data_IF_566402147404
#
_entry.id   IF_566402147404
#
_cell.length_a   1.000
_cell.length_b   1.000
_cell.length_c   1.000
_cell.angle_alpha   90.00
_cell.angle_beta   90.00
_cell.angle_gamma   90.00
#
_symmetry.space_group_name_H-M   'P 1'
#
loop_
_entity.id
_entity.type
_entity.pdbx_description
1 polymer ?
#
# COMPACT_ATOMS: atom_id res chain seq x y z
N UNK A 1 5.25 -3.17 -39.40
CA UNK A 1 5.96 -2.52 -38.54
C UNK A 1 6.11 -1.13 -38.09
N UNK A 2 5.57 -0.21 -37.29
CA UNK A 2 5.33 0.62 -37.42
C UNK A 2 6.59 1.37 -36.57
N UNK A 3 7.53 2.07 -37.44
CA UNK A 3 8.31 2.97 -36.61
C UNK A 3 7.98 4.00 -35.89
N UNK A 4 8.20 3.89 -34.30
CA UNK A 4 7.45 4.78 -33.52
C UNK A 4 8.82 6.26 -33.65
N UNK A 5 8.72 7.13 -34.65
CA UNK A 5 8.93 8.02 -34.90
C UNK A 5 9.02 9.01 -33.61
N UNK A 6 9.95 8.56 -32.48
CA UNK A 6 10.21 9.37 -31.11
C UNK A 6 10.26 10.86 -31.86
N UNK A 7 9.30 11.70 -31.71
CA UNK A 7 9.31 13.07 -32.03
C UNK A 7 10.40 14.11 -31.71
N UNK A 8 11.19 14.76 -32.43
CA UNK A 8 12.34 15.24 -32.01
C UNK A 8 12.06 16.34 -31.17
N UNK A 9 10.66 16.69 -30.70
CA UNK A 9 10.64 17.70 -29.57
C UNK A 9 10.87 16.86 -28.04
N UNK A 10 10.84 15.71 -28.12
CA UNK A 10 11.38 15.29 -26.61
C UNK A 10 13.31 15.40 -26.39
N UNK A 11 13.71 15.91 -27.46
CA UNK A 11 15.09 16.52 -27.23
C UNK A 11 15.25 17.87 -26.45
N UNK A 12 14.29 18.92 -26.65
CA UNK A 12 14.92 20.26 -26.62
C UNK A 12 14.07 20.68 -24.95
N UNK A 13 13.43 19.56 -24.07
CA UNK A 13 12.75 20.16 -23.23
C UNK A 13 13.88 19.22 -21.82
N UNK A 14 14.39 19.92 -21.11
CA UNK A 14 14.99 19.63 -20.25
C UNK A 14 14.13 18.60 -19.03
N UNK A 15 14.57 17.14 -19.73
CA UNK A 15 13.79 16.36 -18.94
C UNK A 15 13.44 16.50 -17.19
N UNK A 16 12.39 17.12 -16.40
CA UNK A 16 12.62 17.10 -15.42
C UNK A 16 12.48 15.44 -14.70
N UNK A 17 13.58 15.44 -14.08
CA UNK A 17 13.76 14.32 -13.20
C UNK A 17 12.30 14.17 -12.32
N UNK A 18 12.16 12.22 -12.46
CA UNK A 18 10.95 12.21 -11.68
C UNK A 18 11.22 11.84 -10.17
N UNK A 19 10.29 12.53 -9.19
CA UNK A 19 10.40 12.46 -7.67
C UNK A 19 9.75 11.17 -7.20
N UNK A 20 9.35 10.05 -8.43
CA UNK A 20 8.80 8.79 -7.86
C UNK A 20 10.36 8.23 -6.78
N UNK A 21 11.16 8.10 -7.45
CA UNK A 21 12.09 7.22 -6.50
C UNK A 21 12.20 7.86 -5.08
N UNK A 22 12.29 9.31 -4.55
CA UNK A 22 11.58 9.77 -3.51
C UNK A 22 10.50 9.69 -2.23
N UNK A 23 10.05 9.45 -3.37
CA UNK A 23 8.58 9.01 -2.82
C UNK A 23 8.45 7.45 -2.32
N UNK A 24 8.85 6.46 -3.13
CA UNK A 24 9.33 5.22 -2.78
C UNK A 24 10.19 4.90 -1.41
N UNK A 25 10.85 5.94 -1.73
CA UNK A 25 11.83 5.87 -0.32
C UNK A 25 11.70 6.09 0.72
N UNK A 26 10.79 7.30 0.65
CA UNK A 26 9.82 7.61 2.01
C UNK A 26 9.07 6.60 2.38
N UNK A 27 8.04 5.77 1.55
CA UNK A 27 6.84 4.56 1.77
C UNK A 27 7.45 3.76 2.20
N UNK A 28 8.89 3.29 2.03
CA UNK A 28 9.54 2.17 2.31
C UNK A 28 10.04 2.16 3.60
N UNK A 29 10.78 3.56 3.76
CA UNK A 29 10.87 4.07 5.67
C UNK A 29 9.96 3.93 6.33
N UNK A 30 8.73 4.66 5.60
CA UNK A 30 7.24 4.63 6.95
C UNK A 30 6.62 3.26 6.87
N UNK A 31 7.19 2.39 5.87
CA UNK A 31 6.51 0.87 6.07
C UNK A 31 7.44 0.12 7.15
N UNK A 32 8.83 0.04 6.69
CA UNK A 32 9.78 -0.58 7.58
C UNK A 32 9.29 0.31 8.93
N UNK A 33 9.36 1.15 9.40
CA UNK A 33 8.91 1.74 10.35
C UNK A 33 7.57 1.35 11.30
N UNK A 34 7.15 1.33 10.38
CA UNK A 34 5.57 0.68 11.00
C UNK A 34 5.48 -0.84 11.29
N UNK A 35 6.28 -1.57 10.50
CA UNK A 35 6.44 -2.93 10.64
C UNK A 35 7.04 -3.01 11.98
N UNK A 36 8.29 -2.67 12.33
CA UNK A 36 8.81 -2.89 13.00
C UNK A 36 8.82 -2.26 14.66
N UNK A 37 8.11 -1.47 14.44
CA UNK A 37 8.06 -0.62 15.50
C UNK A 37 6.19 -1.29 16.31
N UNK A 38 5.17 -1.88 15.47
CA UNK A 38 4.12 -2.57 15.91
C UNK A 38 4.34 -3.47 16.79
N UNK A 39 4.16 -3.74 17.88
CA UNK A 39 2.18 -2.77 18.50
C UNK A 39 2.28 -1.20 18.57
N UNK A 40 3.56 -0.86 19.03
CA UNK A 40 3.95 0.43 19.09
C UNK A 40 2.79 0.58 21.14
N UNK A 41 2.72 -0.54 21.88
CA UNK A 41 2.23 -0.20 22.98
C UNK A 41 3.30 -1.32 24.09
N UNK A 42 3.23 -0.92 25.21
CA UNK A 42 4.19 -1.57 26.54
C UNK A 42 5.54 -1.31 26.27
N UNK A 43 6.10 -0.26 25.90
CA UNK A 43 7.20 0.04 26.24
C UNK A 43 7.73 -0.14 27.39
N UNK A 44 9.18 -0.86 27.37
CA UNK A 44 9.67 -0.99 28.84
C UNK A 44 11.52 -1.48 28.55
N UNK A 45 12.10 -1.44 29.29
CA UNK A 45 12.83 -1.49 29.53
C UNK A 45 13.53 -2.95 30.08
N UNK A 46 14.26 -3.71 29.71
CA UNK A 46 14.04 -5.40 29.83
C UNK A 46 15.07 -6.18 30.97
N UNK A 47 15.86 -5.04 31.15
CA UNK A 47 17.11 -5.04 32.02
C UNK A 47 19.02 -5.53 31.02
N UNK A 48 18.59 -5.60 30.04
CA UNK A 48 19.60 -5.97 29.02
C UNK A 48 20.48 -5.10 28.91
N UNK A 49 21.81 -5.35 28.61
CA UNK A 49 22.58 -4.12 28.07
C UNK A 49 22.19 -4.22 26.86
N UNK A 50 22.01 -2.55 26.73
CA UNK A 50 21.16 -1.73 25.41
C UNK A 50 22.14 -2.52 24.38
N UNK A 51 23.60 -2.12 24.12
CA UNK A 51 24.51 -2.66 22.94
C UNK A 51 25.07 -4.10 22.86
N UNK A 52 24.22 -4.97 23.99
CA UNK A 52 25.26 -6.30 23.59
C UNK A 52 24.88 -6.87 22.40
N UNK A 53 23.54 -6.42 21.90
CA UNK A 53 23.05 -8.00 20.83
C UNK A 53 23.67 -7.50 19.46
N UNK A 54 24.67 -6.70 19.11
CA UNK A 54 25.03 -6.18 17.97
C UNK A 54 26.38 -6.92 17.99
N UNK A 55 26.59 -7.89 18.81
CA UNK A 55 27.81 -8.61 18.93
C UNK A 55 27.48 -10.05 19.70
N UNK A 56 26.24 -10.44 19.58
CA UNK A 56 25.51 -11.84 19.99
C UNK A 56 26.03 -12.74 18.67
N UNK A 57 26.49 -13.87 19.04
CA UNK A 57 26.50 -14.88 17.99
C UNK A 57 25.64 -15.36 17.01
N UNK A 58 25.42 -15.37 15.82
CA UNK A 58 24.15 -15.75 14.95
C UNK A 58 23.68 -16.85 15.60
N UNK A 59 21.98 -17.04 15.91
CA UNK A 59 21.48 -17.51 15.75
C UNK A 59 21.40 -19.36 14.95
N UNK A 60 20.95 -20.04 15.64
CA UNK A 60 21.67 -21.66 14.99
C UNK A 60 20.70 -21.80 13.95
N UNK A 61 19.20 -21.57 14.49
CA UNK A 61 17.63 -21.79 13.91
C UNK A 61 17.70 -20.58 13.74
N UNK A 62 17.40 -20.45 11.98
CA UNK A 62 16.77 -19.17 11.19
C UNK A 62 15.44 -19.56 10.56
N UNK A 63 14.78 -18.96 10.39
CA UNK A 63 13.21 -19.24 9.40
C UNK A 63 14.21 -18.06 8.11
N UNK A 64 13.95 -19.28 7.01
CA UNK A 64 14.21 -18.56 5.84
C UNK A 64 13.75 -17.87 5.06
N UNK A 65 12.27 -17.16 5.76
CA UNK A 65 11.01 -16.42 5.19
C UNK A 65 11.08 -15.22 5.83
N UNK A 66 11.65 -15.65 7.33
CA UNK A 66 11.62 -13.94 8.17
C UNK A 66 12.82 -13.28 7.83
N UNK A 67 14.09 -13.86 7.43
CA UNK A 67 15.17 -13.27 6.48
C UNK A 67 14.92 -12.69 5.06
N UNK A 68 13.96 -13.50 4.46
CA UNK A 68 14.02 -12.98 3.23
C UNK A 68 12.83 -11.90 3.03
N UNK A 69 11.81 -12.00 3.89
CA UNK A 69 11.12 -10.77 4.36
C UNK A 69 11.99 -9.48 4.57
N UNK A 70 12.69 -9.45 5.62
CA UNK A 70 14.32 -8.81 5.61
C UNK A 70 14.42 -7.66 4.39
N UNK A 71 15.36 -8.95 4.03
CA UNK A 71 15.45 -8.55 2.64
C UNK A 71 14.80 -7.97 1.80
N UNK A 72 13.59 -7.80 1.35
CA UNK A 72 12.62 -8.00 0.51
C UNK A 72 12.02 -6.50 0.97
N UNK A 73 12.26 -6.01 2.05
CA UNK A 73 11.50 -5.15 2.61
C UNK A 73 12.26 -3.86 2.75
N UNK A 74 13.93 -4.35 2.90
CA UNK A 74 14.82 -2.63 2.24
C UNK A 74 15.49 -2.63 1.08
N UNK A 75 14.87 -3.97 0.62
CA UNK A 75 15.70 -3.76 -1.00
C UNK A 75 15.08 -2.32 -1.98
N UNK A 76 13.50 -2.01 -1.84
CA UNK A 76 13.02 -0.77 -2.07
C UNK A 76 13.56 0.40 -1.58
N UNK A 77 14.01 0.31 -0.29
CA UNK A 77 14.57 1.87 0.20
C UNK A 77 15.99 1.56 -0.79
N UNK A 78 16.79 0.50 -0.79
CA UNK A 78 18.31 0.90 -1.25
C UNK A 78 17.80 1.06 -2.68
N UNK A 79 17.47 0.53 -3.31
CA UNK A 79 17.20 1.29 -4.79
C UNK A 79 16.83 2.34 -5.01
N UNK A 80 15.63 2.89 -4.41
CA UNK A 80 14.81 4.30 -4.59
C UNK A 80 15.91 5.52 -4.11
N UNK A 81 16.86 5.04 -3.25
CA UNK A 81 17.82 6.09 -2.58
C UNK A 81 18.50 6.51 -3.67
N UNK A 82 19.71 5.01 -3.98
CA UNK A 82 20.21 4.93 -5.26
C UNK A 82 19.91 5.80 -6.20
N UNK A 83 18.83 5.39 -6.60
CA UNK A 83 18.11 6.39 -8.09
C UNK A 83 18.15 7.85 -7.65
N UNK A 84 17.61 7.83 -6.62
CA UNK A 84 17.48 9.42 -6.28
C UNK A 84 19.16 9.72 -6.05
N UNK A 85 19.89 9.64 -6.05
CA UNK A 85 21.45 9.83 -5.37
C UNK A 85 21.88 9.86 -6.80
N UNK A 86 22.04 9.08 -7.90
CA UNK A 86 22.39 8.55 -9.10
C UNK A 86 23.38 9.48 -9.59
N UNK A 87 23.35 10.85 -9.42
CA UNK A 87 24.53 12.01 -10.21
C UNK A 87 25.33 12.34 -9.13
N UNK A 88 25.46 11.62 -7.47
CA UNK A 88 26.02 11.94 -6.99
C UNK A 88 27.00 10.36 -6.62
N UNK A 89 28.57 10.37 -7.22
CA UNK A 89 29.54 9.31 -6.90
C UNK A 89 29.39 8.97 -5.92
N UNK A 90 29.12 8.75 -4.91
CA UNK A 90 29.14 8.34 -3.57
C UNK A 90 27.14 8.23 -3.11
N UNK A 91 26.85 8.10 -4.41
CA UNK A 91 25.10 8.19 -3.77
C UNK A 91 24.92 6.38 -3.86
N UNK A 92 25.15 5.21 -4.45
CA UNK A 92 25.25 4.11 -4.11
C UNK A 92 25.76 3.69 -1.90
N UNK A 93 27.10 4.05 -2.28
CA UNK A 93 27.63 3.58 -0.61
C UNK A 93 26.76 4.57 -0.07
N UNK A 94 25.49 5.69 0.02
CA UNK A 94 25.19 6.23 0.78
C UNK A 94 23.79 5.75 1.04
N UNK A 95 23.59 5.31 -0.01
CA UNK A 95 22.38 4.20 -0.20
C UNK A 95 21.78 3.28 0.61
N UNK A 96 23.22 2.57 0.64
CA UNK A 96 23.84 1.32 0.90
C UNK A 96 23.96 1.50 2.94
N UNK A 97 24.84 2.71 3.26
CA UNK A 97 25.07 3.08 4.57
C UNK A 97 23.91 3.70 5.13
N UNK A 98 22.68 4.54 4.40
CA UNK A 98 21.39 4.68 5.46
C UNK A 98 20.67 3.45 5.35
N UNK A 99 20.72 2.05 4.52
CA UNK A 99 19.91 1.27 5.13
C UNK A 99 20.08 0.62 6.43
N UNK A 100 21.82 0.36 6.44
CA UNK A 100 22.46 -0.04 7.48
C UNK A 100 22.23 0.65 8.66
N UNK A 101 22.33 2.45 8.32
CA UNK A 101 21.78 2.71 9.76
C UNK A 101 20.45 2.87 10.34
N UNK A 102 19.63 2.89 9.32
CA UNK A 102 18.21 2.75 9.42
C UNK A 102 17.87 1.06 10.19
N UNK A 103 18.26 0.25 9.67
CA UNK A 103 18.57 -1.12 10.44
C UNK A 103 18.86 -1.62 11.73
N UNK A 104 19.97 -0.67 12.05
CA UNK A 104 20.65 -0.60 13.01
C UNK A 104 19.50 0.59 14.32
N UNK A 105 18.77 1.21 13.65
CA UNK A 105 18.39 2.37 14.88
C UNK A 105 17.34 1.28 14.76
N UNK A 106 16.40 0.94 13.89
CA UNK A 106 14.86 -0.59 14.36
C UNK A 106 15.57 -1.06 15.44
N UNK A 107 16.25 -1.94 15.01
CA UNK A 107 16.94 -3.29 15.90
C UNK A 107 16.88 -2.59 17.66
N UNK A 108 17.94 -1.61 17.35
CA UNK A 108 17.94 -0.47 18.71
C UNK A 108 16.95 -0.48 19.26
N UNK A 109 15.87 0.53 18.90
CA UNK A 109 14.33 0.25 18.77
C UNK A 109 13.58 -0.61 19.42
N UNK A 110 13.90 -1.87 19.16
CA UNK A 110 13.40 -2.99 19.20
C UNK A 110 13.36 -3.77 20.90
N UNK A 111 14.81 -3.29 20.96
CA UNK A 111 15.34 -4.12 22.41
C UNK A 111 14.05 -3.15 23.71
N UNK A 112 13.30 -1.96 23.23
CA UNK A 112 12.06 -1.83 24.52
C UNK A 112 10.92 -1.65 23.94
N UNK A 113 10.62 -2.90 23.05
CA UNK A 113 9.07 -2.93 22.85
C UNK A 113 9.14 -4.73 23.50
N UNK A 114 8.13 -4.79 24.07
CA UNK A 114 7.48 -6.34 24.38
C UNK A 114 6.93 -7.17 23.05
N UNK A 115 7.17 -8.40 23.18
CA UNK A 115 7.63 -9.46 22.16
C UNK A 115 8.25 -9.22 21.11
N UNK A 116 9.28 -8.23 20.61
CA UNK A 116 10.59 -7.89 19.50
C UNK A 116 11.84 -8.67 20.69
N UNK A 117 12.40 -8.97 19.75
CA UNK A 117 13.68 -9.24 20.15
C UNK A 117 14.64 -8.86 18.75
N UNK A 118 15.55 -7.39 19.14
CA UNK A 118 16.46 -7.24 18.44
C UNK A 118 17.38 -8.18 18.39
N UNK A 119 17.68 -8.00 16.45
CA UNK A 119 18.62 -9.36 16.01
C UNK A 119 19.60 -8.95 15.25
N UNK A 120 20.92 -9.22 15.59
CA UNK A 120 22.07 -8.59 14.69
C UNK A 120 22.03 -9.32 12.93
N UNK A 121 21.12 -10.75 13.33
CA UNK A 121 21.45 -11.71 11.62
C UNK A 121 20.00 -10.24 11.29
N UNK A 122 19.19 -9.82 11.79
CA UNK A 122 18.28 -9.43 11.44
C UNK A 122 18.64 -7.78 10.17
N UNK A 123 19.79 -6.98 11.12
CA UNK A 123 20.58 -5.97 11.01
C UNK A 123 21.30 -6.45 9.41
N UNK A 124 21.88 -7.82 9.38
CA UNK A 124 22.76 -8.50 8.27
C UNK A 124 21.69 -8.39 7.68
N UNK A 125 20.15 -9.09 7.58
CA UNK A 125 19.18 -9.70 6.38
C UNK A 125 18.81 -7.92 5.64
N UNK A 126 18.79 -7.15 6.21
CA UNK A 126 18.13 -5.60 6.07
C UNK A 126 19.40 -5.14 5.06
N UNK A 127 20.44 -5.05 5.68
CA UNK A 127 21.20 -4.87 5.19
C UNK A 127 21.75 -5.18 3.71
N UNK A 128 21.18 -6.38 3.62
CA UNK A 128 21.96 -7.07 2.24
C UNK A 128 20.53 -6.57 1.10
N UNK A 129 19.19 -6.81 2.35
CA UNK A 129 18.23 -6.07 1.59
C UNK A 129 18.49 -5.10 0.54
N UNK A 130 19.15 -4.15 1.33
CA UNK A 130 19.48 -2.65 1.13
C UNK A 130 20.49 -3.07 -0.27
N UNK A 131 21.38 -3.52 0.04
CA UNK A 131 23.00 -3.63 -0.92
C UNK A 131 22.06 -4.38 -2.37
N UNK A 132 21.35 -5.42 -2.29
CA UNK A 132 20.28 -5.85 -3.43
C UNK A 132 19.84 -4.66 -3.99
N UNK A 133 18.97 -4.16 -3.63
CA UNK A 133 18.14 -2.46 -3.92
C UNK A 133 19.48 -1.84 -4.89
N UNK A 134 20.37 -1.48 -4.11
CA UNK A 134 21.68 -0.44 -4.31
C UNK A 134 22.02 -0.98 -6.04
N UNK A 135 22.24 -2.42 -5.80
CA UNK A 135 22.59 -3.02 -7.25
C UNK A 135 21.43 -3.26 -8.44
N UNK A 136 20.11 -3.71 -8.08
CA UNK A 136 19.21 -3.52 -9.18
C UNK A 136 19.23 -1.92 -9.68
N UNK A 137 19.55 -0.59 -8.43
CA UNK A 137 19.19 0.44 -9.11
C UNK A 137 20.42 0.97 -10.18
N UNK A 138 21.75 0.20 -9.78
CA UNK A 138 22.85 0.74 -10.70
C UNK A 138 22.84 -0.09 -12.10
N UNK A 139 22.12 -1.45 -12.14
CA UNK A 139 21.54 -1.88 -13.02
C UNK A 139 20.45 -1.24 -14.28
N UNK A 140 19.50 -0.77 -13.48
CA UNK A 140 18.32 -0.26 -13.62
C UNK A 140 18.41 1.03 -14.12
N UNK A 141 19.30 2.09 -13.64
CA UNK A 141 19.40 3.50 -13.39
C UNK A 141 19.76 3.72 -14.95
N UNK A 142 19.98 3.18 -15.81
CA UNK A 142 21.37 3.19 -16.94
C UNK A 142 20.36 4.14 -17.87
N UNK A 143 20.92 4.88 -18.59
CA UNK A 143 20.18 6.20 -19.52
C UNK A 143 18.70 5.42 -20.34
N UNK A 144 18.87 4.07 -20.91
CA UNK A 144 17.80 3.37 -21.33
C UNK A 144 16.75 3.18 -21.03
N UNK A 145 16.72 2.44 -19.19
CA UNK A 145 15.51 2.37 -18.94
C UNK A 145 15.00 3.41 -18.27
N UNK A 146 15.69 4.50 -17.80
CA UNK A 146 15.28 5.62 -17.12
C UNK A 146 14.65 6.80 -18.49
N UNK A 147 14.36 6.55 -19.89
CA UNK A 147 14.02 7.30 -20.56
C UNK A 147 12.64 6.40 -21.19
N UNK A 148 12.71 5.11 -20.89
CA UNK A 148 11.71 3.89 -21.31
C UNK A 148 10.55 4.47 -20.11
N UNK A 149 11.12 4.09 -18.92
CA UNK A 149 10.04 4.39 -17.71
C UNK A 149 9.66 5.74 -17.42
N UNK A 150 10.27 7.16 -18.06
CA UNK A 150 9.73 7.96 -18.34
C UNK A 150 8.70 8.36 -19.32
N UNK A 151 8.95 8.04 -20.40
CA UNK A 151 7.92 7.96 -21.67
C UNK A 151 6.93 7.34 -21.46
N UNK A 152 6.98 6.00 -20.74
CA UNK A 152 5.92 5.24 -20.05
C UNK A 152 5.19 6.12 -19.33
N UNK A 153 5.35 7.07 -18.05
CA UNK A 153 4.92 7.80 -17.39
C UNK A 153 4.09 8.89 -17.96
N UNK A 154 4.96 9.60 -18.75
CA UNK A 154 4.49 10.35 -19.37
C UNK A 154 2.90 10.65 -20.59
N UNK A 155 3.32 8.71 -21.07
CA UNK A 155 2.01 8.07 -21.69
C UNK A 155 1.42 8.17 -21.22
N UNK A 156 1.14 7.75 -20.09
CA UNK A 156 -0.23 7.25 -19.04
C UNK A 156 -1.09 7.93 -17.82
N UNK A 157 0.16 8.95 -17.31
CA UNK A 157 0.10 9.53 -15.75
C UNK A 157 -0.18 10.91 -16.29
N UNK A 158 -0.81 12.04 -15.91
CA UNK A 158 -1.24 13.21 -15.68
C UNK A 158 0.37 14.05 -15.47
N UNK A 159 0.76 14.88 -15.21
CA UNK A 159 2.11 15.16 -15.06
C UNK A 159 1.63 16.06 -13.46
N UNK A 160 2.96 16.91 -12.81
CA UNK A 160 2.73 16.78 -11.70
C UNK A 160 3.02 16.13 -10.49
N UNK A 161 3.43 16.63 -9.26
CA UNK A 161 4.15 16.09 -8.30
C UNK A 161 3.06 15.45 -8.05
N UNK A 162 1.54 15.70 -7.53
CA UNK A 162 0.96 15.18 -6.95
C UNK A 162 -0.03 13.86 -7.61
N UNK A 163 0.09 13.87 -8.60
CA UNK A 163 0.32 12.55 -9.76
C UNK A 163 1.38 11.58 -9.18
N UNK A 164 2.90 11.89 -9.25
CA UNK A 164 3.68 11.22 -8.76
C UNK A 164 3.51 10.46 -7.32
N UNK A 165 3.03 11.39 -6.43
CA UNK A 165 2.78 10.57 -5.02
C UNK A 165 1.72 10.05 -5.10
N UNK A 166 0.29 10.09 -5.64
CA UNK A 166 -1.06 9.13 -5.70
C UNK A 166 -0.64 7.83 -6.69
N UNK A 167 0.76 7.70 -7.37
CA UNK A 167 1.20 6.54 -7.92
C UNK A 167 1.90 6.04 -7.11
N UNK A 168 2.67 6.44 -6.38
CA UNK A 168 3.52 5.74 -5.06
C UNK A 168 2.68 5.44 -3.99
N UNK A 169 1.58 6.22 -3.72
CA UNK A 169 0.87 5.87 -3.02
C UNK A 169 0.03 4.57 -3.17
N UNK A 170 -0.41 4.40 -4.37
CA UNK A 170 -1.43 3.52 -4.81
C UNK A 170 -0.64 2.22 -4.55
N UNK A 171 0.47 1.70 -4.53
CA UNK A 171 1.52 0.92 -4.24
C UNK A 171 0.75 0.15 -2.80
N UNK A 172 1.13 1.01 -1.61
CA UNK A 172 0.91 1.26 0.14
C UNK A 172 -0.50 0.76 0.03
N UNK A 173 -1.46 0.37 -1.32
CA UNK A 173 -3.00 0.00 -1.10
C UNK A 173 -2.92 -1.34 -1.54
N UNK A 174 -1.93 -1.88 -2.51
CA UNK A 174 -1.59 -3.21 -2.74
C UNK A 174 -1.06 -4.08 -1.92
N UNK A 175 -0.37 -3.43 -1.00
CA UNK A 175 0.46 -4.30 0.55
C UNK A 175 -1.03 -4.47 1.55
N UNK A 176 -1.99 -3.56 1.50
CA UNK A 176 -3.27 -3.77 2.30
C UNK A 176 -4.08 -5.20 1.28
N UNK A 177 -4.06 -5.45 0.19
CA UNK A 177 -4.68 -6.71 -0.42
C UNK A 177 -3.62 -8.05 0.10
N UNK A 178 -2.89 -8.05 0.18
CA UNK A 178 -1.76 -9.12 1.11
C UNK A 178 -2.33 -9.60 1.90
N UNK A 179 -3.16 -8.83 3.08
CA UNK A 179 -4.02 -9.19 4.06
C UNK A 179 -5.40 -10.04 3.44
N UNK A 180 -4.93 -11.20 3.76
CA UNK A 180 -6.37 -12.22 2.88
C UNK A 180 -7.55 -12.12 4.48
N UNK A 181 -7.00 -12.10 5.84
CA UNK A 181 -8.20 -11.62 6.29
C UNK A 181 -9.30 -10.52 5.85
N UNK A 182 -8.33 -9.35 5.95
CA UNK A 182 -9.30 -7.82 5.10
C UNK A 182 -9.93 -8.86 3.56
N UNK A 183 -10.92 -8.29 3.45
CA UNK A 183 -12.00 -8.22 2.57
C UNK A 183 -11.09 -7.50 1.35
N UNK A 184 -12.32 -7.83 0.18
CA UNK A 184 -11.42 -7.15 -0.93
C UNK A 184 -12.66 -6.19 -1.59
N UNK A 185 -11.65 -5.24 -1.24
CA UNK A 185 -12.32 -3.93 -1.37
C UNK A 185 -14.01 -3.24 -0.53
N UNK A 186 -13.90 -3.58 0.69
CA UNK A 186 -14.64 -3.02 1.88
C UNK A 186 -14.63 -3.87 2.95
N UNK A 187 -15.64 -4.10 4.13
CA UNK A 187 -15.49 -4.73 5.06
C UNK A 187 -16.27 -5.82 5.42
N UNK A 188 -15.96 -7.09 5.30
CA UNK A 188 -16.67 -8.39 5.28
C UNK A 188 -16.13 -9.68 6.21
N UNK A 189 -15.92 -9.11 7.55
CA UNK A 189 -16.39 -9.95 8.39
C UNK A 189 -18.23 -10.31 8.46
N UNK A 190 -18.57 -11.28 8.72
CA UNK A 190 -19.83 -12.01 8.57
C UNK A 190 -20.27 -11.23 10.50
N UNK A 191 -20.90 -10.58 10.16
CA UNK A 191 -21.77 -9.75 11.07
C UNK A 191 -22.86 -10.75 11.92
N UNK A 192 -22.26 -11.14 13.01
CA UNK A 192 -22.87 -11.75 13.94
C UNK A 192 -24.73 -11.08 14.85
N UNK A 193 -25.06 -9.59 14.10
CA UNK A 193 -26.14 -8.93 14.41
C UNK A 193 -25.18 -7.50 14.99
N UNK A 194 -26.24 -6.47 15.21
CA UNK A 194 -25.78 -5.47 16.12
C UNK A 194 -25.53 -5.71 17.12
N UNK A 195 -24.65 -5.41 17.72
CA UNK A 195 -23.72 -5.49 19.35
C UNK A 195 -24.97 -4.52 20.22
N UNK A 196 -25.34 -5.15 21.20
CA UNK A 196 -26.33 -4.08 22.34
C UNK A 196 -25.34 -3.21 23.19
N UNK A 197 -25.82 -1.98 23.17
CA UNK A 197 -26.82 -1.56 23.47
C UNK A 197 -26.99 -0.44 21.66
N UNK A 198 -26.53 -1.15 20.96
CA UNK A 198 -26.85 0.05 19.48
C UNK A 198 -27.64 -0.53 18.92
N UNK A 199 -28.83 0.47 18.45
CA UNK A 199 -30.05 -0.21 17.94
C UNK A 199 -30.42 0.45 16.53
N UNK A 200 -30.86 -0.15 15.51
CA UNK A 200 -30.78 -0.19 13.94
C UNK A 200 -31.33 1.45 14.35
N UNK A 201 -30.83 1.99 13.41
CA UNK A 201 -31.51 2.86 12.36
C UNK A 201 -32.60 2.48 11.78
N UNK A 202 -33.17 2.02 11.60
CA UNK A 202 -33.97 1.02 10.29
C UNK A 202 -34.75 -0.12 11.07
N UNK A 203 -35.89 -0.05 10.90
CA UNK A 203 -36.68 -1.40 11.69
C UNK A 203 -36.34 -2.59 11.41
N UNK A 204 -35.87 -3.09 10.16
CA UNK A 204 -35.40 -3.89 9.76
C UNK A 204 -33.93 -4.19 9.90
N UNK A 205 -32.78 -4.63 11.23
CA UNK A 205 -31.50 -4.63 11.27
C UNK A 205 -31.03 -5.43 10.26
N UNK A 206 -31.41 -6.47 10.10
CA UNK A 206 -30.62 -7.46 8.86
C UNK A 206 -30.29 -6.37 7.33
N UNK A 207 -31.23 -5.89 7.00
CA UNK A 207 -31.62 -4.94 5.69
C UNK A 207 -30.44 -3.87 6.02
N UNK A 208 -30.43 -3.54 7.10
CA UNK A 208 -29.70 -2.20 7.35
C UNK A 208 -27.85 -2.99 7.56
N UNK A 209 -27.41 -3.63 8.06
CA UNK A 209 -26.35 -4.66 7.70
C UNK A 209 -25.92 -4.72 6.23
N UNK A 210 -26.90 -5.53 5.61
CA UNK A 210 -26.46 -5.90 4.32
C UNK A 210 -26.41 -4.61 3.39
N UNK A 211 -27.55 -3.59 3.34
CA UNK A 211 -26.91 -2.05 3.13
C UNK A 211 -25.48 -1.86 3.24
N UNK A 212 -25.20 -1.90 4.25
CA UNK A 212 -23.76 -1.06 5.06
C UNK A 212 -22.72 -2.03 4.50
N UNK A 213 -23.06 -3.54 4.17
CA UNK A 213 -21.90 -4.02 3.70
C UNK A 213 -21.77 -4.12 2.28
N UNK A 214 -23.15 -4.08 1.26
CA UNK A 214 -23.02 -3.95 -0.39
C UNK A 214 -22.34 -2.45 -0.64
N UNK A 215 -23.35 -1.34 0.16
CA UNK A 215 -22.78 0.08 0.40
C UNK A 215 -21.32 0.43 0.47
N UNK A 216 -20.84 0.23 1.60
CA UNK A 216 -18.91 -0.07 1.61
C UNK A 216 -18.64 -0.87 0.67
N UNK A 217 -18.84 -2.01 -0.02
CA UNK A 217 -18.55 -2.23 -1.10
C UNK A 217 -18.08 -1.22 -2.14
N UNK A 218 -19.50 -1.17 -2.47
CA UNK A 218 -20.08 0.06 -3.72
C UNK A 218 -19.01 1.19 -3.49
N UNK A 219 -18.75 2.15 -2.42
CA UNK A 219 -18.04 3.21 -2.35
C UNK A 219 -16.79 3.02 -2.26
N UNK A 220 -15.92 1.87 -1.61
CA UNK A 220 -14.61 1.45 -1.96
C UNK A 220 -14.21 1.34 -3.15
N UNK A 221 -14.53 0.81 -3.83
CA UNK A 221 -14.88 0.14 -5.58
C UNK A 221 -14.57 1.97 -5.95
N UNK A 222 -15.84 2.75 -5.72
CA UNK A 222 -15.74 3.99 -6.55
C UNK A 222 -14.60 4.40 -5.81
N UNK A 223 -13.97 4.90 -4.93
CA UNK A 223 -13.22 5.51 -4.55
C UNK A 223 -11.91 5.17 -4.74
N UNK A 224 -11.56 4.00 -4.75
CA UNK A 224 -10.19 3.10 -5.29
C UNK A 224 -10.20 3.84 -7.11
N UNK A 225 -11.20 3.22 -7.88
CA UNK A 225 -11.59 3.73 -9.14
C UNK A 225 -11.37 5.02 -9.40
N UNK A 226 -12.17 5.93 -8.88
CA UNK A 226 -12.23 7.42 -8.66
C UNK A 226 -10.31 7.80 -8.70
N UNK A 227 -9.91 7.23 -7.61
CA UNK A 227 -8.28 7.90 -7.02
C UNK A 227 -7.79 7.62 -8.47
N UNK A 228 -7.86 6.33 -9.29
CA UNK A 228 -6.92 6.00 -9.99
C UNK A 228 -7.30 6.37 -11.23
N UNK A 229 -8.54 6.93 -11.60
CA UNK A 229 -8.84 7.79 -12.46
C UNK A 229 -8.33 9.43 -13.11
N UNK A 230 -8.30 9.74 -11.82
CA UNK A 230 -7.63 11.45 -11.46
C UNK A 230 -6.10 10.87 -11.74
N UNK A 231 -5.23 9.78 -11.32
CA UNK A 231 -4.14 10.09 -11.85
C UNK A 231 -3.92 9.45 -13.35
N UNK A 232 -4.44 9.33 -14.10
CA UNK A 232 -4.53 9.52 -15.82
C UNK A 232 -4.36 10.60 -16.35
N UNK A 233 -3.41 10.59 -17.61
CA UNK A 233 -3.48 11.74 -18.28
C UNK A 233 -4.73 11.85 -19.37
N UNK A 234 -5.23 10.87 -19.79
CA UNK A 234 -6.51 10.88 -20.32
C UNK A 234 -7.65 10.25 -20.03
N UNK A 235 -8.42 10.78 -19.74
CA UNK A 235 -9.99 9.77 -18.99
C UNK A 235 -10.41 8.72 -20.09
N UNK A 236 -9.54 8.56 -21.63
CA UNK A 236 -10.19 7.43 -21.90
C UNK A 236 -9.01 6.30 -21.82
N UNK A 237 -7.90 6.31 -20.91
CA UNK A 237 -7.10 5.02 -20.54
C UNK A 237 -7.62 5.20 -18.84
N UNK A 238 -8.55 5.36 -18.45
CA UNK A 238 -8.60 5.09 -17.07
C UNK A 238 -9.45 3.60 -16.61
N UNK A 239 -10.20 3.61 -18.05
CA UNK A 239 -10.67 1.94 -17.69
C UNK A 239 -10.12 0.59 -17.76
N UNK A 240 -8.54 0.70 -18.84
CA UNK A 240 -7.41 -0.07 -18.64
C UNK A 240 -6.97 -0.13 -17.39
N UNK A 241 -6.58 1.24 -16.79
CA UNK A 241 -5.86 1.66 -15.78
C UNK A 241 -6.78 0.70 -14.46
N UNK A 242 -7.86 1.31 -14.19
CA UNK A 242 -8.84 0.47 -13.39
C UNK A 242 -8.56 -0.94 -13.16
N UNK A 243 -9.24 -1.68 -14.39
CA UNK A 243 -9.11 -2.93 -14.37
C UNK A 243 -7.65 -3.28 -14.50
N UNK A 244 -6.24 -2.86 -14.96
CA UNK A 244 -4.98 -3.46 -13.99
C UNK A 244 -5.21 -3.54 -12.93
N UNK A 245 -5.38 -2.03 -12.17
CA UNK A 245 -5.34 -2.13 -10.52
C UNK A 245 -6.16 -3.02 -9.81
N UNK A 246 -7.66 -3.61 -9.87
CA UNK A 246 -8.24 -4.50 -9.28
C UNK A 246 -7.69 -6.00 -10.21
N UNK A 247 -7.75 -6.01 -10.65
CA UNK A 247 -6.75 -7.16 -11.08
C UNK A 247 -5.88 -7.97 -10.39
N UNK A 248 -4.54 -6.78 -10.39
CA UNK A 248 -3.47 -6.99 -9.87
C UNK A 248 -3.67 -7.09 -8.38
N UNK A 249 -4.54 -6.37 -8.21
CA UNK A 249 -5.26 -6.76 -6.30
C UNK A 249 -5.64 -8.00 -5.92
N UNK A 250 -6.19 -8.42 -6.87
CA UNK A 250 -7.28 -10.01 -6.72
C UNK A 250 -6.63 -10.59 -7.42
N UNK A 251 -5.61 -10.66 -7.88
CA UNK A 251 -4.67 -11.97 -8.25
C UNK A 251 -3.71 -12.04 -6.67
N UNK A 252 -3.03 -10.76 -6.40
CA UNK A 252 -2.11 -10.59 -5.48
C UNK A 252 -3.13 -11.03 -3.65
N UNK A 253 -4.32 -10.77 -3.80
CA UNK A 253 -5.14 -11.15 -2.86
C UNK A 253 -5.14 -12.83 -2.75
N UNK A 254 -5.61 -13.38 -4.07
CA UNK A 254 -5.82 -14.60 -4.43
C UNK A 254 -4.56 -15.47 -4.37
N UNK A 255 -3.89 -15.00 -4.38
CA UNK A 255 -2.04 -15.72 -4.47
C UNK A 255 -2.29 -15.52 -2.64
N UNK A 256 -1.91 -14.32 -1.89
CA UNK A 256 -1.90 -14.80 -0.08
C UNK A 256 -3.22 -15.29 0.29
N UNK A 257 -3.81 -15.40 -0.05
CA UNK A 257 -5.35 -16.01 0.29
C UNK A 257 -5.09 -17.39 0.82
N UNK A 258 -4.33 -18.16 -0.71
CA UNK A 258 -3.81 -19.53 -1.45
C UNK A 258 -3.04 -20.24 -0.10
N UNK A 259 -1.99 -18.98 0.09
CA UNK A 259 -0.74 -19.32 0.88
C UNK A 259 -1.46 -19.32 2.29
N UNK A 260 -2.29 -18.55 2.96
CA UNK A 260 -1.82 -18.02 4.13
C UNK A 260 -3.85 -18.27 4.80
N UNK A 261 -4.81 -19.03 3.90
CA UNK A 261 -5.67 -18.95 4.46
C UNK A 261 -6.10 -20.72 4.62
N UNK A 262 -7.04 -21.24 5.83
CA UNK A 262 -7.77 -22.82 4.91
C UNK A 262 -8.49 -22.81 4.26
N UNK A 263 -8.55 -23.67 3.24
CA UNK A 263 -9.38 -24.00 2.65
C UNK A 263 -10.81 -22.93 2.55
N UNK A 264 -11.75 -23.78 3.06
CA UNK A 264 -13.18 -23.23 3.57
C UNK A 264 -13.40 -21.84 3.71
N UNK A 265 -11.88 -21.17 3.65
CA UNK A 265 -12.46 -19.69 4.18
C UNK A 265 -11.62 -18.54 2.91
N UNK A 266 -11.28 -19.47 1.79
CA UNK A 266 -10.76 -19.14 0.67
C UNK A 266 -11.89 -18.00 -0.01
N UNK A 267 -12.74 -18.10 0.03
CA UNK A 267 -14.26 -17.56 -0.52
C UNK A 267 -15.02 -16.58 0.90
N UNK A 268 -14.59 -16.97 2.01
CA UNK A 268 -15.19 -16.55 2.69
C UNK A 268 -15.79 -14.74 2.68
N UNK A 269 -14.60 -13.97 2.00
CA UNK A 269 -15.05 -12.78 1.69
C UNK A 269 -15.87 -12.14 0.22
N UNK A 270 -16.52 -13.68 -0.16
CA UNK A 270 -17.12 -13.73 -1.09
C UNK A 270 -18.68 -13.54 -0.72
N UNK A 271 -20.07 -12.77 -0.83
CA UNK A 271 -20.89 -12.87 -0.86
C UNK A 271 -22.16 -11.95 -1.78
N UNK A 272 -23.35 -12.39 -1.76
CA UNK A 272 -24.29 -11.72 -2.52
C UNK A 272 -24.91 -10.57 -2.15
N UNK A 273 -24.26 -9.85 -1.17
CA UNK A 273 -24.51 -8.48 -1.00
C UNK A 273 -23.18 -7.37 -1.13
N UNK A 274 -21.93 -8.36 -1.48
CA UNK A 274 -20.85 -7.81 -2.26
C UNK A 274 -20.24 -7.88 -3.38
N UNK A 275 -21.22 -8.97 -4.25
CA UNK A 275 -21.42 -8.91 -5.29
C UNK A 275 -22.54 -7.64 -5.99
N UNK A 276 -23.66 -7.59 -5.50
CA UNK A 276 -24.38 -6.20 -5.64
C UNK A 276 -23.72 -4.98 -5.40
N UNK A 277 -23.41 -5.14 -4.44
CA UNK A 277 -22.69 -3.53 -4.24
C UNK A 277 -21.29 -3.42 -4.92
N UNK A 278 -20.59 -4.33 -6.08
CA UNK A 278 -19.90 -3.99 -7.18
C UNK A 278 -20.67 -4.01 -8.27
N UNK A 279 -21.65 -4.37 -8.25
CA UNK A 279 -23.00 -4.11 -9.74
C UNK A 279 -22.69 -3.22 -9.90
N UNK A 280 -23.35 -2.35 -8.61
CA UNK A 280 -24.33 -0.73 -8.58
C UNK A 280 -22.83 0.10 -8.84
N UNK A 281 -21.58 -0.10 -7.75
CA UNK A 281 -20.75 0.37 -7.97
C UNK A 281 -20.19 0.62 -9.46
N UNK A 282 -20.22 -0.78 -10.44
CA UNK A 282 -20.08 -0.21 -11.65
C UNK A 282 -20.89 0.47 -11.92
N UNK A 283 -22.15 0.41 -12.60
CA UNK A 283 -22.62 1.17 -13.20
C UNK A 283 -22.51 2.73 -12.55
N UNK A 284 -22.95 2.89 -11.59
CA UNK A 284 -22.19 4.26 -11.17
C UNK A 284 -20.72 4.67 -11.69
N UNK A 285 -20.05 4.02 -11.82
CA UNK A 285 -18.98 4.66 -12.11
C UNK A 285 -18.80 4.86 -13.71
N UNK A 286 -19.31 4.38 -14.31
CA UNK A 286 -19.94 4.70 -15.78
C UNK A 286 -20.59 5.51 -16.06
N UNK A 287 -21.49 6.44 -14.90
CA UNK A 287 -22.35 7.68 -14.95
C UNK A 287 -21.00 8.84 -14.37
N UNK A 288 -20.16 8.59 -13.30
CA UNK A 288 -19.33 9.45 -12.65
C UNK A 288 -18.02 9.37 -13.60
N UNK A 289 -17.90 8.86 -14.65
CA UNK A 289 -16.81 9.03 -15.97
C UNK A 289 -16.59 10.08 -16.62
N UNK A 290 -18.13 10.17 -16.75
CA UNK A 290 -18.12 11.42 -17.52
C UNK A 290 -18.34 12.91 -16.90
N UNK A 291 -17.67 12.82 -15.87
CA UNK A 291 -17.59 14.53 -15.21
C UNK A 291 -15.91 14.51 -15.50
N UNK A 292 -15.72 16.13 -14.95
CA UNK A 292 -14.65 16.25 -15.18
C UNK A 292 -14.04 15.98 -13.64
N UNK A 293 -12.57 15.95 -14.06
CA UNK A 293 -11.55 15.50 -13.20
C UNK A 293 -11.56 15.76 -11.97
N UNK A 294 -11.70 17.54 -11.40
CA UNK A 294 -11.96 18.09 -9.74
C UNK A 294 -13.52 17.24 -9.58
N UNK A 295 -14.23 16.89 -10.20
CA UNK A 295 -15.60 16.13 -9.57
C UNK A 295 -15.18 15.20 -9.28
N UNK A 296 -14.50 13.88 -10.52
CA UNK A 296 -14.19 12.85 -9.97
C UNK A 296 -13.55 12.69 -8.61
N UNK A 297 -12.19 13.54 -8.63
CA UNK A 297 -11.52 13.62 -7.28
C UNK A 297 -12.43 13.91 -5.94
N UNK A 298 -13.13 15.03 -6.10
CA UNK A 298 -14.08 15.35 -5.14
C UNK A 298 -15.09 13.88 -4.93
N UNK A 299 -15.80 13.75 -5.58
CA UNK A 299 -16.63 12.15 -5.13
C UNK A 299 -15.68 11.04 -5.03
N UNK A 300 -14.51 10.89 -5.52
CA UNK A 300 -13.79 9.90 -5.24
C UNK A 300 -13.28 10.27 -3.87
N UNK A 301 -13.06 11.02 -3.13
CA UNK A 301 -12.54 11.59 -1.82
C UNK A 301 -13.93 11.82 -1.17
N UNK A 302 -15.11 11.95 -1.05
CA UNK A 302 -16.37 11.67 -0.24
C UNK A 302 -16.86 9.93 -0.18
N UNK A 303 -16.54 9.30 -1.15
CA UNK A 303 -16.36 7.85 -1.38
C UNK A 303 -15.73 6.97 -0.34
N UNK A 304 -14.47 7.66 0.04
CA UNK A 304 -13.49 7.04 0.59
C UNK A 304 -13.53 7.48 1.87
N UNK A 305 -14.17 8.83 1.97
CA UNK A 305 -14.51 8.78 3.82
C UNK A 305 -15.26 8.60 4.18
N UNK A 306 -16.70 8.35 3.01
CA UNK A 306 -17.91 7.27 3.86
C UNK A 306 -17.24 5.87 4.02
N UNK A 307 -16.69 5.28 3.52
CA UNK A 307 -16.34 4.10 3.93
C UNK A 307 -15.34 4.27 4.76
N UNK A 308 -14.64 5.07 5.67
CA UNK A 308 -13.94 5.45 6.72
C UNK A 308 -14.83 5.04 7.95
N UNK A 309 -16.24 6.14 7.47
CA UNK A 309 -16.78 6.46 8.63
C UNK A 309 -17.75 5.15 8.72
N UNK A 310 -17.98 3.92 7.52
CA UNK A 310 -18.80 2.84 7.65
C UNK A 310 -18.00 1.90 8.95
N UNK A 311 -16.25 1.40 8.27
CA UNK A 311 -15.51 0.97 8.97
C UNK A 311 -15.30 1.07 10.50
N UNK A 312 -15.44 2.72 10.93
CA UNK A 312 -15.25 2.94 12.25
C UNK A 312 -16.67 2.65 13.11
N UNK A 313 -17.59 2.28 12.35
CA UNK A 313 -18.89 1.67 13.37
C UNK A 313 -19.47 0.16 12.70
N UNK A 314 -18.22 -0.55 11.95
CA UNK A 314 -18.43 -2.16 11.87
C UNK A 314 -17.29 -2.37 12.57
N UNK A 315 -18.10 -3.88 13.22
CA UNK A 315 -19.42 -3.97 13.50
C UNK A 315 -19.66 -3.84 15.00
N UNK A 316 -19.06 -2.51 15.49
CA UNK A 316 -18.96 -2.10 16.69
C UNK A 316 -17.79 -2.33 17.60
N UNK A 317 -16.65 -3.48 17.20
CA UNK A 317 -15.60 -3.79 17.72
C UNK A 317 -14.87 -4.25 18.11
N UNK A 318 -14.34 -5.86 18.28
CA UNK A 318 -13.19 -6.16 17.48
C UNK A 318 -12.51 -6.69 16.61
N UNK A 319 -11.66 -5.82 15.65
CA UNK A 319 -10.63 -6.57 14.87
C UNK A 319 -9.70 -7.22 14.61
N UNK A 320 -9.31 -7.79 15.65
CA UNK A 320 -7.91 -8.23 15.49
C UNK A 320 -7.67 -9.37 16.52
N UNK A 321 -8.20 -9.51 17.18
CA UNK A 321 -8.56 -11.02 17.79
C UNK A 321 -9.73 -11.68 17.18
N UNK A 322 -10.63 -11.37 16.53
CA UNK A 322 -11.47 -12.38 15.85
C UNK A 322 -10.82 -12.91 14.78
N UNK A 323 -9.64 -12.71 14.21
CA UNK A 323 -9.41 -13.37 12.72
C UNK A 323 -8.31 -14.19 12.68
N UNK A 324 -7.82 -14.06 13.95
CA UNK A 324 -6.20 -14.87 13.88
C UNK A 324 -7.21 -16.49 13.99
N UNK A 325 -8.12 -16.84 14.45
CA UNK A 325 -8.21 -18.46 14.35
C UNK A 325 -8.45 -18.91 12.07
N UNK A 326 -8.80 -17.58 11.74
CA UNK A 326 -8.82 -17.87 10.30
C UNK A 326 -7.79 -18.71 9.21
N UNK A 327 -6.15 -17.92 9.83
CA UNK A 327 -4.95 -18.43 9.48
C UNK A 327 -4.63 -19.73 9.61
N UNK A 328 -4.15 -20.25 8.93
CA UNK A 328 -2.88 -22.09 8.90
C UNK A 328 -2.22 -21.58 9.97
N UNK A 329 -1.34 -20.98 9.89
CA UNK A 329 0.40 -20.71 11.15
C UNK A 329 -0.04 -20.37 12.02
N UNK A 330 0.48 -20.66 12.92
CA UNK A 330 0.05 -19.94 14.88
C UNK A 330 0.99 -19.48 15.31
N UNK A 331 1.77 -18.52 14.69
CA UNK A 331 3.05 -18.07 14.72
C UNK A 331 3.12 -16.44 14.77
N UNK A 332 3.73 -15.43 16.01
CA UNK A 332 3.65 -14.23 15.86
C UNK A 332 4.03 -13.16 14.62
N UNK A 333 4.80 -14.20 13.56
CA UNK A 333 4.98 -13.08 12.63
C UNK A 333 4.12 -12.89 11.69
N UNK A 334 3.18 -13.68 11.47
CA UNK A 334 1.72 -13.04 11.26
C UNK A 334 1.11 -12.11 11.52
N UNK A 335 1.23 -11.96 12.98
CA UNK A 335 0.40 -10.85 13.57
C UNK A 335 1.36 -9.28 13.21
N UNK A 336 2.75 -9.64 13.05
CA UNK A 336 3.35 -8.71 12.42
C UNK A 336 3.30 -8.17 11.09
N UNK A 337 2.86 -8.91 10.44
CA UNK A 337 2.76 -8.65 8.82
C UNK A 337 0.91 -8.26 8.64
N UNK A 338 -0.13 -8.94 9.41
CA UNK A 338 -1.50 -8.09 9.78
C UNK A 338 -1.35 -7.17 10.55
N UNK A 339 -0.81 -6.80 11.30
CA UNK A 339 -0.32 -5.64 11.62
C UNK A 339 0.10 -4.24 10.86
N UNK A 340 1.26 -4.87 9.70
CA UNK A 340 1.60 -3.78 8.76
C UNK A 340 0.08 -3.46 7.99
N UNK A 341 -0.66 -4.61 7.47
CA UNK A 341 -1.25 -4.31 6.42
C UNK A 341 -2.87 -3.96 7.37
N UNK A 342 -3.38 -3.98 8.82
CA UNK A 342 -4.00 -3.12 8.89
C UNK A 342 -3.67 -1.54 9.39
N UNK A 343 -2.70 -1.31 9.54
CA UNK A 343 -2.47 0.15 10.05
C UNK A 343 -2.18 0.91 8.78
N UNK A 344 -1.26 0.20 7.24
CA UNK A 344 -1.83 0.70 6.14
C UNK A 344 -2.99 0.83 5.66
N UNK A 345 -3.65 -0.29 5.93
CA UNK A 345 -5.56 -0.09 5.61
C UNK A 345 -5.96 1.48 6.26
N UNK A 346 -5.27 1.16 7.69
CA UNK A 346 -6.21 2.69 8.27
C UNK A 346 -5.71 3.57 7.60
N UNK A 347 -4.20 4.17 6.98
CA UNK A 347 -3.41 5.14 6.98
C UNK A 347 -3.82 5.88 5.62
N UNK A 348 -4.09 4.53 4.40
CA UNK A 348 -4.01 5.19 3.31
C UNK A 348 -5.25 5.26 2.76
N UNK A 349 -5.95 5.40 3.60
CA UNK A 349 -7.83 6.02 2.78
C UNK A 349 -6.97 7.86 3.33
N UNK A 350 -6.59 7.97 4.00
CA UNK A 350 -6.37 9.67 4.83
C UNK A 350 -5.81 10.17 3.91
N UNK A 351 -4.35 9.72 3.19
CA UNK A 351 -3.33 9.92 2.30
C UNK A 351 -4.25 10.30 0.83
N UNK A 352 -5.10 9.03 0.80
CA UNK A 352 -5.82 9.01 -0.29
C UNK A 352 -6.93 10.47 -0.76
N UNK A 353 -6.95 10.64 0.07
CA UNK A 353 -8.72 11.62 0.15
C UNK A 353 -7.46 12.92 0.21
N UNK A 354 -6.89 13.13 1.03
CA UNK A 354 -5.86 14.70 1.05
C UNK A 354 -5.50 15.04 0.04
N UNK A 355 -4.56 14.09 -0.91
CA UNK A 355 -4.40 13.82 -2.19
C UNK A 355 -5.45 14.16 -3.53
N UNK A 356 -7.00 13.79 -3.16
CA UNK A 356 -8.25 13.88 -4.10
C UNK A 356 -8.41 15.25 -4.10
N UNK A 357 -8.42 16.03 -2.13
CA UNK A 357 -8.63 16.84 -2.46
C UNK A 357 -8.22 18.26 -2.53
N UNK A 358 -6.92 17.85 -2.33
CA UNK A 358 -5.95 18.41 -3.47
C UNK A 358 -5.78 18.64 -4.64
N UNK A 359 -6.49 17.84 -5.47
CA UNK A 359 -6.33 17.53 -7.02
C UNK A 359 -7.93 18.13 -7.36
N UNK A 360 -8.89 17.92 -6.51
CA UNK A 360 -10.04 19.05 -6.74
C UNK A 360 -10.00 20.06 -6.46
N UNK A 361 -9.17 20.92 -5.97
CA UNK A 361 -9.18 22.61 -5.38
C UNK A 361 -8.55 22.93 -6.50
N UNK A 362 -7.21 22.57 -7.27
CA UNK A 362 -6.58 22.45 -8.07
C UNK A 362 -6.70 22.09 -9.41
N UNK A 363 -7.83 22.55 -10.64
CA UNK A 363 -8.26 22.33 -11.87
C UNK A 363 -7.09 22.26 -12.50
N UNK A 364 -7.07 20.91 -13.31
CA UNK A 364 -5.55 21.56 -14.53
C UNK A 364 -5.42 22.64 -14.86
N UNK A 365 -4.13 23.53 -14.63
CA UNK A 365 -4.21 24.29 -15.70
C UNK A 365 -4.27 23.79 -17.41
N UNK A 366 -5.36 24.32 -17.59
CA UNK A 366 -5.40 23.97 -18.94
C UNK A 366 -3.77 24.93 -20.00
N UNK A 367 -3.44 23.76 -20.30
CA UNK A 367 -2.44 23.80 -20.70
C UNK A 367 -3.04 24.05 -21.91
N UNK A 368 -2.66 25.31 -22.43
CA UNK A 368 -3.18 26.30 -23.59
C UNK A 368 -2.13 25.39 -24.74
N UNK A 369 -2.68 24.21 -25.50
CA UNK A 369 -2.14 23.27 -26.71
C UNK A 369 -0.86 22.82 -26.76
#
# INVERSE_FOLDING_TARGET
>A
MRNISFNISYLARRITPSRVPRYVFFCSVLVILVVSLYPFTGWRFTGEPIWAFYAYPLPYYFTFFDNSINVLAYMPLGFSLAISLKNNRLGPLLAQFSGVLLSCMVEFTQQFLPGRVASNLDILSNSFGAFLGVLLAMILGNRYWQTRCLAARHAWFAPGPAVEWGVTWLVLWFLTQMDPSQPFLGVVVESPGLPQPFESPMENAKLFLRLLEGGGMMLHFLGVALFVSVLMRHTRQSPAAIRFTLLTALLLKLGFAGVLLKPAQFFAWLNFNIFVGGLLGTLALLLLWRLNRGLRALLGALALAATLVIGWFWPLVPQLAATLPLFRWHYGHLLHFNGLSAVISDVWPYGAIALLLWLAARPPREESW
#
